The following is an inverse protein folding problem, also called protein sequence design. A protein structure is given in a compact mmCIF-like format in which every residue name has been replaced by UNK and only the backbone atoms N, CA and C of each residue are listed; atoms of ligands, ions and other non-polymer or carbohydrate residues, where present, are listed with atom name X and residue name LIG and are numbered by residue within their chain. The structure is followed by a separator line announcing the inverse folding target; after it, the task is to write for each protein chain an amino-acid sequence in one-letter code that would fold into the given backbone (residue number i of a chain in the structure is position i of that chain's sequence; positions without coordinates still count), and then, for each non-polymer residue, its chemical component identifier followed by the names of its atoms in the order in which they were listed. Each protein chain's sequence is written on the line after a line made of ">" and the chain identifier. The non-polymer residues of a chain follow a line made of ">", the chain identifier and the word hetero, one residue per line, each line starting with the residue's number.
data_IF_964727436513
#
_entry.id   IF_964727436513
#
_cell.length_a   1.000
_cell.length_b   1.000
_cell.length_c   1.000
_cell.angle_alpha   90.00
_cell.angle_beta   90.00
_cell.angle_gamma   90.00
#
_symmetry.space_group_name_H-M   'P 1'
#
loop_
_entity.id
_entity.type
_entity.pdbx_description
1 polymer ?
#
# COMPACT_ATOMS: atom_id res chain seq x y z
N UNK A 1 -6.20 19.22 29.73
CA UNK A 1 -6.33 17.68 29.14
C UNK A 1 -5.56 16.62 29.90
N UNK A 2 -6.75 15.58 29.93
CA UNK A 2 -6.70 14.30 30.56
C UNK A 2 -6.10 13.37 29.37
N UNK A 3 -5.28 11.99 29.40
CA UNK A 3 -5.49 11.32 28.32
C UNK A 3 -5.22 9.99 28.86
N UNK A 4 -6.08 9.26 28.44
CA UNK A 4 -6.16 7.51 28.80
C UNK A 4 -5.96 6.52 27.64
N UNK A 5 -4.80 6.32 27.80
CA UNK A 5 -4.56 5.08 26.35
C UNK A 5 -4.53 3.99 27.13
N UNK A 6 -4.78 3.07 26.11
CA UNK A 6 -4.37 1.64 26.70
C UNK A 6 -2.93 1.39 26.42
N UNK A 7 -2.52 0.28 27.08
CA UNK A 7 -1.39 -0.69 27.10
C UNK A 7 -0.81 -1.14 26.19
N UNK A 8 0.27 -1.55 26.03
CA UNK A 8 0.84 -2.55 24.54
C UNK A 8 0.19 -4.00 24.99
N UNK A 9 -0.25 -4.29 26.39
CA UNK A 9 -1.02 -5.59 26.41
C UNK A 9 -2.03 -5.81 25.75
N UNK A 10 -2.82 -4.47 26.17
CA UNK A 10 -4.12 -4.38 25.13
C UNK A 10 -4.25 -4.33 23.77
N UNK A 11 -2.93 -3.49 22.77
CA UNK A 11 -3.07 -3.72 22.19
C UNK A 11 -2.55 -4.45 21.43
N UNK A 12 -1.79 -5.74 21.55
CA UNK A 12 -1.37 -7.05 21.61
C UNK A 12 -2.41 -7.88 21.64
N UNK A 13 -3.05 -7.97 22.24
CA UNK A 13 -4.49 -8.72 22.74
C UNK A 13 -5.48 -8.52 21.47
N UNK A 14 -5.53 -6.99 21.55
CA UNK A 14 -6.31 -6.59 20.18
C UNK A 14 -6.00 -6.86 18.63
N UNK A 15 -4.67 -7.10 18.60
CA UNK A 15 -4.41 -7.12 17.41
C UNK A 15 -4.16 -8.48 16.83
N UNK A 16 -4.39 -9.53 18.03
CA UNK A 16 -3.73 -10.95 17.93
C UNK A 16 -5.45 -11.38 17.58
N UNK A 17 -6.34 -10.73 18.69
CA UNK A 17 -7.67 -11.33 18.16
C UNK A 17 -8.12 -11.20 16.71
N UNK A 18 -7.90 -9.65 16.34
CA UNK A 18 -8.04 -9.73 15.38
C UNK A 18 -8.02 -10.77 13.94
N UNK A 19 -6.40 -10.98 14.10
CA UNK A 19 -5.72 -11.45 13.27
C UNK A 19 -6.62 -13.30 13.38
N UNK A 20 -6.75 -14.33 14.50
CA UNK A 20 -7.06 -14.77 14.60
C UNK A 20 -8.59 -15.09 14.08
N UNK A 21 -9.59 -13.93 14.65
CA UNK A 21 -11.20 -13.56 13.65
C UNK A 21 -10.29 -13.65 11.86
N UNK A 22 -10.19 -13.32 11.55
CA UNK A 22 -10.12 -13.28 9.99
C UNK A 22 -9.19 -14.25 9.36
N UNK A 23 -8.80 -15.05 10.20
CA UNK A 23 -7.62 -16.55 9.73
C UNK A 23 -9.01 -17.36 9.76
N UNK A 24 -9.76 -17.64 10.82
CA UNK A 24 -10.99 -18.30 10.79
C UNK A 24 -12.40 -17.66 9.47
N UNK A 25 -12.53 -16.26 9.95
CA UNK A 25 -13.39 -15.31 9.06
C UNK A 25 -13.15 -14.57 8.18
N UNK A 26 -12.93 -14.70 6.96
CA UNK A 26 -11.68 -13.77 6.12
C UNK A 26 -12.57 -11.99 5.55
N UNK A 27 -11.81 -11.13 6.23
CA UNK A 27 -12.35 -10.17 5.43
C UNK A 27 -13.28 -9.91 4.30
N UNK A 28 -14.29 -9.23 3.75
CA UNK A 28 -15.04 -9.18 2.33
C UNK A 28 -13.54 -9.22 0.90
N UNK A 29 -13.34 -8.19 1.73
CA UNK A 29 -11.84 -7.81 0.85
C UNK A 29 -10.44 -9.01 0.76
N UNK A 30 -10.84 -9.78 1.47
CA UNK A 30 -9.53 -10.91 1.36
C UNK A 30 -9.19 -11.80 0.07
N UNK A 31 -10.23 -12.04 -0.50
CA UNK A 31 -10.82 -12.48 -1.96
C UNK A 31 -9.75 -12.11 -2.80
N UNK A 32 -9.48 -10.06 -2.79
CA UNK A 32 -9.25 -9.98 -3.90
C UNK A 32 -7.14 -9.94 -3.65
N UNK A 33 -7.01 -9.99 -2.35
CA UNK A 33 -5.28 -10.37 -1.60
C UNK A 33 -5.00 -11.68 -2.37
N UNK A 34 -5.65 -12.60 -2.16
CA UNK A 34 -5.43 -14.05 -2.55
C UNK A 34 -5.12 -14.13 -3.73
N UNK A 35 -5.92 -13.20 -4.98
CA UNK A 35 -5.69 -13.09 -6.62
C UNK A 35 -4.51 -12.10 -7.05
N UNK A 36 -4.30 -10.68 -5.97
CA UNK A 36 -3.23 -10.63 -6.21
C UNK A 36 -1.84 -11.45 -6.05
N UNK A 37 -2.07 -11.89 -4.63
CA UNK A 37 -1.00 -12.69 -4.50
C UNK A 37 -0.63 -13.86 -6.08
N UNK A 38 -1.81 -14.91 -6.12
CA UNK A 38 -1.60 -15.78 -7.72
C UNK A 38 -1.21 -14.64 -8.46
N UNK A 39 -1.15 -13.46 -8.85
CA UNK A 39 -0.71 -13.21 -9.70
C UNK A 39 0.73 -12.69 -9.88
N UNK A 40 0.94 -12.08 -8.82
CA UNK A 40 2.80 -12.78 -7.71
C UNK A 40 3.29 -13.65 -8.57
N UNK A 41 2.73 -15.22 -7.94
CA UNK A 41 3.15 -15.88 -7.97
C UNK A 41 3.13 -16.42 -9.71
N UNK A 42 2.36 -16.47 -10.14
CA UNK A 42 1.67 -17.21 -11.33
C UNK A 42 2.77 -15.95 -12.95
N UNK A 43 2.27 -14.96 -12.55
CA UNK A 43 2.67 -14.09 -13.68
C UNK A 43 4.22 -13.47 -13.55
N UNK A 44 4.35 -12.87 -12.10
CA UNK A 44 5.68 -12.46 -11.66
C UNK A 44 7.00 -13.58 -11.69
N UNK A 45 6.82 -14.39 -10.79
CA UNK A 45 8.36 -14.84 -10.15
C UNK A 45 8.33 -16.45 -10.76
N UNK A 46 6.71 -16.60 -11.73
CA UNK A 46 7.23 -17.48 -12.78
C UNK A 46 7.73 -17.12 -13.88
N UNK A 47 7.94 -16.69 -14.14
CA UNK A 47 8.35 -15.79 -15.28
C UNK A 47 10.01 -15.87 -15.29
N UNK A 48 10.71 -15.70 -16.48
CA UNK A 48 12.08 -15.08 -15.90
C UNK A 48 12.33 -13.64 -16.22
N UNK A 49 13.33 -13.04 -15.01
CA UNK A 49 13.27 -11.88 -14.64
C UNK A 49 14.46 -11.60 -15.22
N UNK A 50 15.19 -11.33 -16.32
CA UNK A 50 16.90 -11.02 -16.57
C UNK A 50 16.95 -9.35 -16.22
N UNK A 51 17.13 -9.32 -15.27
CA UNK A 51 17.59 -8.09 -14.53
C UNK A 51 18.84 -7.49 -13.98
N UNK A 52 19.28 -6.54 -13.72
CA UNK A 52 20.65 -6.50 -12.51
C UNK A 52 19.91 -7.29 -10.98
N UNK A 53 21.04 -7.92 -10.60
CA UNK A 53 20.40 -9.15 -9.20
C UNK A 53 20.16 -8.12 -8.28
N UNK A 54 20.47 -6.49 -7.63
CA UNK A 54 20.14 -5.64 -6.91
C UNK A 54 18.35 -5.57 -7.07
N UNK A 55 18.15 -5.26 -8.13
CA UNK A 55 16.55 -5.24 -8.70
C UNK A 55 15.96 -6.37 -8.29
N UNK A 56 16.19 -7.41 -8.33
CA UNK A 56 15.71 -8.61 -8.19
C UNK A 56 15.55 -9.02 -6.81
N UNK A 57 16.35 -8.16 -6.02
CA UNK A 57 16.42 -8.18 -4.45
C UNK A 57 15.50 -7.50 -4.02
N UNK A 58 15.17 -6.13 -4.68
CA UNK A 58 14.76 -5.03 -4.46
C UNK A 58 12.99 -5.26 -4.58
N UNK A 59 13.01 -6.23 -5.63
CA UNK A 59 11.68 -6.85 -5.93
C UNK A 59 10.99 -7.51 -5.15
N UNK A 60 11.78 -8.18 -5.00
CA UNK A 60 11.85 -9.38 -3.60
C UNK A 60 11.58 -8.71 -2.15
N UNK A 61 11.79 -7.74 -2.05
CA UNK A 61 11.59 -7.02 -0.63
C UNK A 61 10.49 -5.85 -0.97
N UNK A 62 10.25 -5.39 -1.77
CA UNK A 62 8.49 -5.04 -2.08
C UNK A 62 7.76 -6.03 -2.08
N UNK A 63 8.08 -6.80 -2.64
CA UNK A 63 6.34 -8.23 -2.41
C UNK A 63 6.30 -8.64 -0.94
N UNK A 64 7.65 -8.88 -0.22
CA UNK A 64 7.57 -9.30 1.08
C UNK A 64 6.83 -8.01 2.26
N UNK A 65 7.05 -6.76 2.08
CA UNK A 65 6.74 -5.59 2.53
C UNK A 65 5.31 -5.67 2.20
N UNK A 66 4.90 -5.51 1.44
CA UNK A 66 3.56 -5.68 0.67
C UNK A 66 2.92 -6.58 1.35
N UNK A 67 2.97 -7.67 2.01
CA UNK A 67 2.81 -9.57 2.72
C UNK A 67 2.47 -8.24 4.09
N UNK A 68 3.67 -7.81 4.31
CA UNK A 68 3.69 -7.34 5.48
C UNK A 68 2.63 -6.37 6.14
N UNK A 69 1.85 -5.13 4.80
CA UNK A 69 1.28 -4.39 4.64
C UNK A 69 -0.65 -4.97 4.91
N UNK A 70 -0.47 -6.30 4.15
CA UNK A 70 -1.52 -6.74 4.19
C UNK A 70 -1.44 -7.58 5.84
N UNK A 71 -0.74 -7.93 6.40
CA UNK A 71 -0.62 -8.30 7.55
C UNK A 71 -0.88 -7.36 8.75
N UNK A 72 -0.57 -6.35 8.58
CA UNK A 72 -0.94 -4.90 9.25
C UNK A 72 -1.95 -4.32 8.86
N UNK A 73 -3.19 -4.75 7.83
CA UNK A 73 -4.35 -4.56 7.69
C UNK A 73 -5.11 -5.78 8.20
N UNK A 74 -4.92 -6.83 8.30
CA UNK A 74 -5.56 -7.60 9.27
C UNK A 74 -5.23 -7.61 10.35
N UNK A 75 -4.38 -7.08 11.37
CA UNK A 75 -4.44 -6.65 12.63
C UNK A 75 -5.14 -5.60 12.75
N UNK A 76 -5.80 -4.60 11.80
CA UNK A 76 -7.16 -3.71 12.56
C UNK A 76 -5.99 -2.63 12.77
N UNK A 77 -4.87 -2.19 12.58
CA UNK A 77 -4.09 -1.10 13.03
C UNK A 77 -4.00 -0.43 11.51
N UNK A 78 -4.85 -0.07 11.02
CA UNK A 78 -5.15 1.03 9.76
C UNK A 78 -4.30 1.71 9.51
N UNK A 79 -3.80 2.56 10.05
CA UNK A 79 -3.14 3.62 9.66
C UNK A 79 -1.84 3.22 9.68
N UNK A 80 -1.29 2.25 10.31
CA UNK A 80 0.55 1.80 10.18
C UNK A 80 0.14 0.94 9.16
N UNK A 81 -0.63 0.79 8.01
CA UNK A 81 -0.44 0.00 7.22
C UNK A 81 0.14 0.79 5.26
N UNK A 82 -0.18 2.27 5.51
CA UNK A 82 0.01 3.10 5.08
C UNK A 82 1.74 3.18 4.68
N UNK A 83 2.16 3.52 5.86
CA UNK A 83 4.16 3.61 5.96
C UNK A 83 4.55 2.47 5.23
N UNK A 84 3.83 0.82 5.57
CA UNK A 84 4.58 -0.20 4.74
C UNK A 84 4.28 -0.30 3.59
N UNK A 85 2.98 0.26 3.05
CA UNK A 85 2.73 -0.04 1.68
C UNK A 85 3.40 1.10 0.95
N UNK A 86 4.08 2.19 1.17
CA UNK A 86 4.65 3.16 0.78
C UNK A 86 5.97 2.27 0.56
N UNK A 87 6.44 2.02 2.06
CA UNK A 87 8.04 1.24 1.24
C UNK A 87 7.96 -0.10 0.76
N UNK A 88 7.29 -0.78 0.32
CA UNK A 88 7.15 -1.51 -0.60
C UNK A 88 7.13 -0.75 -2.01
N UNK A 89 6.66 -0.10 -2.13
CA UNK A 89 6.18 0.89 -3.37
C UNK A 89 7.49 1.91 -3.89
N UNK A 90 8.31 2.18 -2.78
CA UNK A 90 9.16 2.48 -2.93
C UNK A 90 10.32 1.50 -3.71
N UNK A 91 10.19 0.62 -2.68
CA UNK A 91 11.04 -0.58 -3.15
C UNK A 91 10.84 -0.96 -4.51
N UNK A 92 9.90 -0.91 -5.09
CA UNK A 92 9.89 -1.59 -6.39
C UNK A 92 10.16 -0.31 -7.35
N UNK A 93 10.03 0.85 -7.37
CA UNK A 93 10.54 2.15 -7.97
C UNK A 93 11.95 2.01 -7.87
N UNK A 94 12.19 1.62 -6.98
CA UNK A 94 14.10 1.13 -6.93
C UNK A 94 14.63 0.28 -7.63
N UNK A 95 14.14 -0.51 -7.74
CA UNK A 95 13.83 -2.04 -8.39
C UNK A 95 13.58 -1.58 -9.82
N UNK A 96 13.22 -0.81 -10.07
CA UNK A 96 12.80 -0.11 -11.67
C UNK A 96 14.08 1.18 -12.12
N UNK A 97 14.32 1.62 -11.33
CA UNK A 97 15.38 2.52 -11.57
C UNK A 97 17.00 2.00 -12.02
N UNK A 98 16.63 0.96 -10.95
CA UNK A 98 18.00 0.13 -11.28
C UNK A 98 18.35 -0.54 -12.74
N UNK A 99 16.62 -1.66 -12.70
CA UNK A 99 16.74 -2.04 -13.91
C UNK A 99 16.85 -1.38 -15.19
N UNK A 100 16.52 -0.07 -14.83
CA UNK A 100 16.66 1.02 -16.16
C UNK A 100 18.16 1.44 -16.42
N UNK A 101 19.14 1.30 -15.40
CA UNK A 101 20.46 1.61 -15.49
C UNK A 101 21.31 0.84 -14.24
N UNK A 102 22.16 0.06 -14.57
CA UNK A 102 23.13 -0.96 -13.62
C UNK A 102 23.55 -0.24 -12.53
N UNK A 103 24.52 0.55 -13.62
CA UNK A 103 25.13 1.75 -12.21
C UNK A 103 24.35 2.19 -11.16
N UNK A 104 23.33 2.52 -10.97
CA UNK A 104 22.69 2.50 -9.99
C UNK A 104 22.47 1.66 -9.04
N UNK A 105 23.21 0.32 -9.33
CA UNK A 105 23.14 -0.22 -8.59
C UNK A 105 24.18 0.11 -7.60
N UNK A 106 25.51 0.29 -7.80
CA UNK A 106 26.75 0.85 -7.09
C UNK A 106 25.67 1.92 -5.98
N UNK A 107 25.37 2.90 -6.42
CA UNK A 107 24.95 4.16 -5.72
C UNK A 107 24.27 3.66 -4.15
N UNK A 108 23.47 1.99 -4.59
CA UNK A 108 22.26 1.96 -3.75
C UNK A 108 23.28 1.26 -2.83
N UNK A 109 24.43 -0.08 -3.43
CA UNK A 109 25.33 -0.73 -2.30
C UNK A 109 25.84 0.36 -1.06
N UNK A 110 26.97 1.23 -1.53
CA UNK A 110 27.93 2.11 -1.25
C UNK A 110 27.23 3.35 -0.64
N UNK A 111 25.26 3.22 -0.22
CA UNK A 111 25.02 4.48 0.07
C UNK A 111 25.75 4.95 1.24
N UNK A 112 25.82 4.42 2.31
CA UNK A 112 26.89 4.33 3.83
C UNK A 112 28.35 4.68 3.60
N UNK A 113 29.09 4.72 2.51
CA UNK A 113 30.14 5.31 2.61
C UNK A 113 30.68 6.32 2.72
N UNK A 114 29.86 7.43 2.67
CA UNK A 114 30.31 8.72 3.11
C UNK A 114 29.33 9.69 3.12
N UNK A 115 28.62 10.87 3.60
CA UNK A 115 28.14 11.89 3.27
C UNK A 115 27.55 12.03 1.85
N UNK A 116 28.51 12.68 1.19
CA UNK A 116 28.51 12.41 -0.32
C UNK A 116 27.63 11.38 -0.93
N UNK A 117 28.24 10.06 -0.77
CA UNK A 117 27.36 8.84 -1.25
C UNK A 117 25.88 9.07 -0.44
N UNK A 118 25.46 9.19 0.63
CA UNK A 118 24.30 9.66 0.98
C UNK A 118 23.54 10.13 0.76
N UNK A 119 23.75 11.63 0.29
CA UNK A 119 23.43 12.58 -0.33
C UNK A 119 23.17 11.96 -1.95
N UNK A 120 24.08 10.83 -2.35
CA UNK A 120 23.70 10.53 -3.84
C UNK A 120 23.21 9.37 -4.60
N UNK A 121 22.68 8.65 -2.95
CA UNK A 121 21.94 7.82 -2.52
C UNK A 121 20.32 8.48 -2.90
N UNK A 122 20.25 9.46 -2.12
CA UNK A 122 18.88 10.15 -1.56
C UNK A 122 18.26 11.12 -3.10
N UNK A 123 19.34 11.63 -3.62
CA UNK A 123 19.24 12.27 -4.95
C UNK A 123 18.46 10.90 -5.70
N UNK A 124 19.65 10.04 -6.56
CA UNK A 124 19.15 9.22 -6.88
C UNK A 124 17.82 8.43 -7.26
N UNK A 125 17.73 7.79 -6.11
CA UNK A 125 16.20 7.26 -5.40
C UNK A 125 15.25 7.62 -4.95
N UNK A 126 14.73 8.48 -6.03
CA UNK A 126 12.92 8.76 -5.48
C UNK A 126 11.82 8.40 -6.40
N UNK A 127 10.50 8.21 -6.10
CA UNK A 127 9.64 7.46 -6.22
C UNK A 127 9.42 8.73 -7.85
N UNK A 128 9.38 10.15 -7.47
CA UNK A 128 9.60 11.13 -8.61
C UNK A 128 10.74 10.52 -10.22
N UNK A 129 11.44 10.31 -9.86
CA UNK A 129 12.62 9.71 -10.44
C UNK A 129 12.15 8.86 -11.32
N UNK A 130 11.75 7.74 -11.03
CA UNK A 130 10.76 6.06 -11.34
C UNK A 130 9.30 6.56 -12.23
N UNK A 131 8.72 7.74 -11.63
CA UNK A 131 7.12 7.97 -12.20
C UNK A 131 8.06 8.59 -13.47
N UNK A 132 8.98 9.63 -13.69
CA UNK A 132 9.67 9.66 -14.77
C UNK A 132 9.86 9.18 -15.80
N UNK A 133 10.56 8.40 -15.27
CA UNK A 133 10.81 7.09 -16.38
C UNK A 133 10.09 6.14 -17.19
N UNK A 134 9.15 5.49 -15.77
CA UNK A 134 7.87 4.86 -16.27
C UNK A 134 7.33 5.38 -17.31
N UNK A 135 6.60 7.10 -17.53
CA UNK A 135 5.75 7.95 -17.74
C UNK A 135 5.87 7.71 -20.20
N UNK A 136 7.64 7.48 -19.57
CA UNK A 136 7.64 7.16 -21.11
C UNK A 136 7.14 5.68 -21.75
N UNK A 137 7.14 4.66 -21.12
CA UNK A 137 6.29 3.38 -21.40
C UNK A 137 5.09 3.64 -21.14
N UNK A 138 4.59 4.08 -20.09
CA UNK A 138 2.79 3.88 -19.65
C UNK A 138 2.67 5.63 -18.67
N UNK A 139 2.18 6.30 -19.22
CA UNK A 139 1.56 7.47 -18.63
C UNK A 139 0.85 7.38 -17.35
N UNK A 140 -0.12 6.80 -17.57
CA UNK A 140 -1.65 6.23 -16.91
C UNK A 140 -0.98 5.69 -15.90
N UNK A 141 0.01 4.40 -15.81
CA UNK A 141 0.56 3.66 -14.93
C UNK A 141 1.84 4.68 -13.70
N UNK A 142 2.24 5.85 -14.75
CA UNK A 142 2.94 6.42 -14.55
C UNK A 142 1.90 7.63 -13.15
N UNK A 143 1.07 7.75 -13.30
CA UNK A 143 0.40 8.42 -12.73
C UNK A 143 -0.69 7.61 -11.41
N UNK A 144 -0.81 6.39 -11.45
CA UNK A 144 -1.30 5.87 -11.15
C UNK A 144 -0.12 5.17 -9.68
N UNK A 145 0.94 5.03 -9.93
CA UNK A 145 2.00 4.76 -9.31
C UNK A 145 2.14 5.97 -8.25
N UNK A 146 2.42 7.28 -9.07
CA UNK A 146 2.51 8.75 -7.99
C UNK A 146 1.18 9.00 -7.20
N UNK A 147 -0.09 8.37 -7.69
CA UNK A 147 -1.30 8.60 -6.94
C UNK A 147 -1.14 7.92 -5.52
N UNK A 148 -0.88 6.48 -5.83
CA UNK A 148 -0.21 5.53 -4.59
C UNK A 148 0.44 5.96 -3.88
N UNK A 149 1.63 6.79 -4.39
CA UNK A 149 3.18 7.20 -3.40
C UNK A 149 2.51 8.31 -2.44
N UNK A 150 1.35 9.27 -3.33
CA UNK A 150 1.02 10.76 -2.79
C UNK A 150 -0.39 10.59 -1.97
N UNK A 151 -0.73 9.31 -1.80
CA UNK A 151 -2.19 8.47 -0.67
C UNK A 151 -1.52 8.06 0.26
N UNK A 152 -0.21 7.38 -0.17
CA UNK A 152 0.30 7.11 1.27
C UNK A 152 0.68 7.90 2.38
N UNK A 153 1.42 8.73 1.78
CA UNK A 153 1.68 10.14 2.62
C UNK A 153 0.26 11.17 3.21
N UNK A 154 -0.70 10.98 2.87
CA UNK A 154 -2.26 11.55 3.36
C UNK A 154 -2.57 10.32 4.09
N UNK A 155 -2.56 9.71 4.12
CA UNK A 155 -3.43 8.63 5.07
C UNK A 155 -2.57 7.41 5.96
N UNK A 156 -1.46 7.67 5.79
CA UNK A 156 -0.70 7.40 7.39
C UNK A 156 1.12 7.45 7.33
N UNK A 157 1.35 7.77 6.06
CA UNK A 157 3.01 7.73 6.02
C UNK A 157 3.54 9.10 6.97
N UNK A 158 2.60 9.96 7.09
CA UNK A 158 3.09 11.30 7.78
C UNK A 158 2.08 11.63 8.72
N UNK A 159 2.18 11.89 10.27
CA UNK A 159 1.01 12.21 10.75
C UNK A 159 0.12 14.20 10.17
N UNK A 160 -1.03 13.47 10.13
CA UNK A 160 -1.59 14.52 9.08
C UNK A 160 -3.27 14.63 9.97
N UNK A 161 -4.25 15.55 9.38
CA UNK A 161 -5.51 15.38 9.55
C UNK A 161 -6.20 13.81 9.39
N UNK A 162 -6.14 13.60 8.45
CA UNK A 162 -6.61 11.90 7.80
C UNK A 162 -6.17 11.38 8.81
N UNK A 163 -4.79 10.89 9.03
CA UNK A 163 -4.18 10.12 9.58
C UNK A 163 -4.50 9.91 11.27
N UNK A 164 -5.02 11.17 11.74
CA UNK A 164 -5.11 11.18 13.68
C UNK A 164 -6.41 11.39 13.37
N UNK A 165 -6.90 12.48 12.88
CA UNK A 165 -8.52 13.32 12.86
C UNK A 165 -9.60 11.99 12.65
N UNK A 166 -9.42 11.96 11.30
CA UNK A 166 -10.46 11.36 10.70
C UNK A 166 -10.98 10.00 11.44
N UNK A 167 -10.01 9.36 12.89
CA UNK A 167 -10.25 8.13 13.27
C UNK A 167 -10.47 8.45 14.82
N UNK A 168 -10.63 9.75 15.08
CA UNK A 168 -11.33 10.28 16.12
C UNK A 168 -12.88 10.49 16.24
N UNK A 169 -13.32 10.15 17.65
CA UNK A 169 -15.05 10.63 17.30
C UNK A 169 -15.09 11.16 19.12
N UNK A 170 -16.12 11.98 18.55
CA UNK A 170 -16.19 12.97 19.67
C UNK A 170 -17.42 12.19 20.53
N UNK A 171 -16.97 12.13 21.85
CA UNK A 171 -18.25 11.22 22.79
C UNK A 171 -18.86 12.35 23.37
N UNK A 172 -19.02 13.47 23.20
CA UNK A 172 -19.56 14.63 24.08
C UNK A 172 -19.13 15.15 25.82
N UNK A 173 -20.11 15.94 26.65
CA UNK A 173 -19.84 16.48 27.20
C UNK A 173 -19.38 15.09 28.17
N UNK A 174 -18.43 15.45 29.08
CA UNK A 174 -17.91 14.59 31.02
C UNK A 174 -18.23 15.06 31.66
N UNK A 175 -18.33 14.67 33.08
CA UNK A 175 -18.42 15.20 34.47
C UNK A 175 -17.29 16.51 34.31
N UNK A 176 -17.53 17.48 35.21
CA UNK A 176 -16.51 18.26 35.31
C UNK A 176 -16.34 19.55 34.47
N UNK A 177 -17.05 19.86 33.93
CA UNK A 177 -17.37 20.71 32.39
C UNK A 177 -15.90 20.35 31.42
N UNK A 178 -15.40 18.90 31.51
CA UNK A 178 -14.74 18.30 30.70
C UNK A 178 -15.38 18.10 28.91
N UNK A 179 -14.96 18.07 27.82
CA UNK A 179 -15.62 17.14 26.59
C UNK A 179 -14.75 16.20 26.10
N UNK A 180 -15.23 15.45 25.95
CA UNK A 180 -14.28 13.95 25.88
C UNK A 180 -14.29 13.61 24.24
N UNK A 181 -12.77 12.83 24.02
CA UNK A 181 -12.55 12.43 22.52
C UNK A 181 -12.29 11.07 22.41
N UNK A 182 -12.76 9.87 22.05
CA UNK A 182 -11.88 8.55 21.60
C UNK A 182 -11.66 8.88 20.49
N UNK A 183 -10.04 8.18 20.11
CA UNK A 183 -8.98 7.62 19.00
C UNK A 183 -9.14 6.62 18.83
N UNK A 184 -9.53 6.06 17.62
CA UNK A 184 -9.54 4.14 17.35
C UNK A 184 -8.18 4.22 16.82
N UNK A 185 -7.45 3.38 17.61
CA UNK A 185 -5.95 2.87 17.39
C UNK A 185 -5.96 1.69 16.33
N UNK A 186 -7.14 0.58 17.05
CA UNK A 186 -7.42 -0.80 16.17
C UNK A 186 -8.45 -1.28 15.97
N UNK A 187 -8.81 -1.01 14.91
CA UNK A 187 -10.15 -1.22 14.31
C UNK A 187 -10.80 -2.96 14.80
N UNK A 188 -12.21 -3.61 14.70
CA UNK A 188 -12.71 -4.50 14.46
C UNK A 188 -12.28 -5.39 13.66
N UNK A 189 -12.58 -6.86 13.24
CA UNK A 189 -12.64 -7.60 12.71
C UNK A 189 -13.53 -6.97 11.49
N UNK A 190 -13.02 -7.42 9.99
CA UNK A 190 -14.15 -6.76 8.76
C UNK A 190 -15.04 -5.67 8.72
N UNK A 191 -13.76 -4.79 9.96
CA UNK A 191 -14.69 -3.15 9.84
C UNK A 191 -14.07 -2.39 8.21
N UNK A 192 -14.84 -1.24 7.77
CA UNK A 192 -14.82 -0.85 6.37
C UNK A 192 -13.05 -0.34 6.68
N UNK A 193 -12.58 -0.10 7.48
CA UNK A 193 -11.39 0.47 7.53
C UNK A 193 -10.29 -0.78 7.60
N UNK A 194 -10.31 -1.88 7.88
CA UNK A 194 -9.68 -3.34 7.34
C UNK A 194 -10.08 -3.80 6.38
N UNK A 195 -11.00 -3.62 5.73
CA UNK A 195 -11.40 -3.87 3.89
C UNK A 195 -10.60 -2.78 3.33
N UNK A 196 -10.85 -1.63 3.86
CA UNK A 196 -9.86 -0.05 2.80
C UNK A 196 -8.37 -0.50 3.12
N UNK A 197 -7.80 -1.01 4.51
CA UNK A 197 -6.53 -1.23 4.45
C UNK A 197 -6.24 -2.32 3.37
N UNK A 198 -7.10 -3.33 2.78
CA UNK A 198 -6.45 -4.51 2.12
C UNK A 198 -6.71 -4.00 0.75
N UNK A 199 -7.71 -2.85 0.57
CA UNK A 199 -7.71 -2.84 -0.85
C UNK A 199 -6.38 -1.89 -1.43
N UNK A 200 -6.10 -1.11 -0.41
CA UNK A 200 -4.66 -0.27 -0.49
C UNK A 200 -3.93 -1.09 -0.85
N UNK A 201 -3.55 -2.04 0.02
CA UNK A 201 -2.59 -3.29 0.00
C UNK A 201 -2.40 -3.93 -1.70
N UNK A 202 -3.69 -4.36 -2.31
CA UNK A 202 -4.65 -4.67 -3.85
C UNK A 202 -3.51 -3.80 -4.96
N UNK A 203 -3.77 -2.11 -4.49
CA UNK A 203 -3.65 -1.35 -5.60
C UNK A 203 -2.53 -0.99 -5.74
N UNK A 204 -1.47 -1.26 -4.48
CA UNK A 204 -0.15 -0.75 -4.66
C UNK A 204 0.29 -2.52 -4.80
N UNK A 205 -0.20 -2.91 -4.69
CA UNK A 205 0.52 -4.66 -5.62
C UNK A 205 0.41 -4.43 -6.80
N UNK A 206 -0.67 -3.47 -7.62
CA UNK A 206 -0.95 -3.65 -9.00
C UNK A 206 0.26 -2.55 -9.57
N UNK A 207 0.65 -1.52 -8.29
CA UNK A 207 1.20 -0.82 -9.04
C UNK A 207 2.62 -1.36 -8.59
N UNK A 208 3.47 -1.81 -8.08
CA UNK A 208 4.35 -3.13 -8.03
C UNK A 208 4.41 -4.04 -9.00
N UNK A 209 3.29 -4.55 -9.46
CA UNK A 209 3.42 -5.70 -10.34
C UNK A 209 3.78 -5.24 -11.49
N UNK A 210 3.27 -4.06 -11.97
CA UNK A 210 3.45 -3.44 -13.16
C UNK A 210 5.16 -2.95 -13.43
N UNK A 211 5.60 -2.03 -12.23
CA UNK A 211 6.89 -1.55 -12.23
C UNK A 211 7.78 -2.72 -12.61
N UNK A 212 7.59 -3.70 -11.40
CA UNK A 212 8.22 -5.09 -11.86
C UNK A 212 8.26 -5.37 -13.55
N UNK A 213 6.97 -5.80 -13.88
CA UNK A 213 6.93 -5.99 -15.38
C UNK A 213 8.07 -5.43 -16.17
N UNK A 214 7.75 -3.63 -16.06
CA UNK A 214 8.13 -3.45 -16.99
C UNK A 214 9.28 -2.68 -16.67
N UNK A 215 10.51 -3.59 -15.78
CA UNK A 215 11.94 -3.19 -15.46
C UNK A 215 12.56 -4.50 -16.20
N UNK A 216 11.61 -5.81 -17.10
CA UNK A 216 11.77 -6.51 -17.39
C UNK A 216 11.47 -6.33 -18.98
N UNK A 217 12.74 -6.72 -19.95
CA UNK A 217 12.71 -6.19 -21.88
C UNK A 217 11.19 -7.37 -22.12
N UNK A 218 10.43 -6.64 -22.96
CA UNK A 218 9.43 -7.71 -23.05
C UNK A 218 8.45 -8.51 -22.26
N UNK A 219 8.25 -8.49 -20.90
CA UNK A 219 7.36 -8.89 -19.89
C UNK A 219 6.06 -9.56 -19.81
N UNK A 220 6.21 -10.33 -19.98
CA UNK A 220 4.56 -11.05 -20.77
C UNK A 220 3.28 -10.10 -20.00
N UNK A 221 3.47 -10.23 -19.31
CA UNK A 221 1.89 -9.37 -18.05
C UNK A 221 2.02 -8.33 -18.86
N UNK A 222 2.48 -7.49 -19.32
CA UNK A 222 2.39 -5.85 -20.12
C UNK A 222 1.94 -6.08 -21.38
N UNK A 223 3.02 -7.14 -22.10
CA UNK A 223 2.73 -6.95 -23.43
C UNK A 223 2.23 -8.39 -24.16
N UNK A 224 2.01 -9.38 -23.54
CA UNK A 224 1.66 -10.75 -24.06
C UNK A 224 -0.16 -11.05 -23.28
N UNK A 225 0.11 -11.06 -22.14
CA UNK A 225 -1.24 -11.23 -21.14
C UNK A 225 -1.60 -10.21 -20.66
N UNK A 226 -1.83 -9.18 -21.41
CA UNK A 226 -2.33 -7.74 -20.65
C UNK A 226 -3.74 -7.83 -19.97
N UNK A 227 -4.73 -8.78 -20.76
CA UNK A 227 -5.72 -9.10 -20.53
C UNK A 227 -5.70 -9.28 -18.60
N UNK A 228 -4.91 -10.41 -18.15
CA UNK A 228 -4.49 -10.40 -17.16
C UNK A 228 -4.46 -9.59 -16.20
N UNK A 229 -3.52 -8.64 -16.52
CA UNK A 229 -3.52 -7.45 -15.53
C UNK A 229 -4.94 -6.37 -15.68
N UNK A 230 -5.37 -6.25 -16.90
CA UNK A 230 -6.72 -5.42 -16.99
C UNK A 230 -8.15 -6.31 -15.92
N UNK A 231 -7.71 -7.61 -16.11
CA UNK A 231 -9.31 -8.09 -15.66
C UNK A 231 -8.97 -8.09 -13.87
N UNK A 232 -7.43 -8.25 -13.49
CA UNK A 232 -7.26 -7.60 -11.93
C UNK A 232 -7.69 -5.96 -11.42
N UNK A 233 -7.50 -5.59 -12.30
CA UNK A 233 -7.72 -3.73 -12.55
C UNK A 233 -9.12 -4.11 -11.99
N UNK A 234 -10.03 -4.68 -13.09
CA UNK A 234 -11.38 -4.36 -13.38
C UNK A 234 -12.06 -4.90 -12.18
N UNK A 235 -11.45 -6.07 -11.47
CA UNK A 235 -11.87 -6.87 -10.51
C UNK A 235 -12.29 -5.89 -8.90
N UNK A 236 -10.81 -5.26 -9.05
CA UNK A 236 -10.74 -4.57 -8.18
C UNK A 236 -11.85 -2.87 -8.06
N UNK A 237 -11.69 -2.49 -9.21
CA UNK A 237 -12.91 -1.64 -9.68
C UNK A 237 -14.20 -1.84 -9.02
N UNK A 238 -14.90 -3.02 -10.01
CA UNK A 238 -16.00 -3.59 -9.46
C UNK A 238 -16.06 -3.67 -7.99
N UNK A 239 -15.12 -4.27 -6.97
CA UNK A 239 -15.19 -4.46 -5.98
C UNK A 239 -15.64 -2.81 -4.87
N UNK A 240 -14.74 -1.97 -5.25
CA UNK A 240 -14.34 -0.58 -5.07
C UNK A 240 -15.68 -0.03 -5.22
N UNK A 241 -16.80 0.34 -5.76
CA UNK A 241 -18.03 0.15 -6.58
C UNK A 241 -18.99 -0.31 -5.21
N UNK A 242 -19.12 -1.52 -5.26
CA UNK A 242 -19.21 -2.18 -4.51
C UNK A 242 -19.25 -1.49 -3.12
N UNK A 243 -18.14 -1.45 -2.62
CA UNK A 243 -18.25 -1.00 -0.83
C UNK A 243 -18.54 0.46 -1.05
N UNK A 244 -18.03 1.10 -2.28
CA UNK A 244 -19.11 2.51 -2.27
C UNK A 244 -20.39 2.76 -2.09
N UNK A 245 -20.88 2.00 -2.54
CA UNK A 245 -22.62 2.18 -3.01
C UNK A 245 -22.73 3.20 -4.32
N UNK A 246 -21.52 3.18 -4.42
CA UNK A 246 -21.64 4.45 -6.00
C UNK A 246 -20.69 4.61 -7.09
N UNK A 247 -20.75 4.45 -8.15
CA UNK A 247 -19.37 4.57 -9.42
C UNK A 247 -18.39 4.98 -8.71
N UNK A 248 -17.54 5.06 -8.80
CA UNK A 248 -15.89 5.82 -7.90
C UNK A 248 -15.61 6.84 -9.06
N UNK A 249 -16.15 8.38 -9.14
CA UNK A 249 -15.41 8.91 -10.26
C UNK A 249 -13.69 9.33 -10.24
N UNK A 250 -12.96 8.49 -10.25
CA UNK A 250 -11.30 9.22 -9.79
C UNK A 250 -11.09 10.54 -10.28
N UNK A 251 -11.43 11.41 -9.49
CA UNK A 251 -10.55 12.82 -9.42
C UNK A 251 -9.72 13.39 -8.12
N UNK A 252 -8.74 12.60 -8.11
CA UNK A 252 -7.94 12.95 -6.81
C UNK A 252 -7.03 11.92 -6.56
N UNK A 253 -6.46 11.89 -5.21
CA UNK A 253 -5.59 10.87 -4.64
C UNK A 253 -6.72 9.65 -4.46
N UNK A 254 -6.20 8.47 -4.83
CA UNK A 254 -6.71 7.25 -5.22
C UNK A 254 -8.13 6.98 -4.40
N UNK A 255 -7.60 7.21 -2.73
CA UNK A 255 -8.04 6.74 -1.45
C UNK A 255 -8.93 7.62 -1.52
N UNK A 256 -9.10 9.02 -1.91
CA UNK A 256 -10.24 9.74 -1.28
C UNK A 256 -11.73 9.53 -1.98
N UNK A 257 -11.51 8.68 -2.95
CA UNK A 257 -12.77 8.45 -3.82
C UNK A 257 -13.77 7.33 -3.07
N UNK A 258 -13.34 6.71 -2.15
CA UNK A 258 -13.90 5.68 -1.75
C UNK A 258 -14.92 6.31 0.11
N UNK A 259 -16.13 6.21 -0.21
CA UNK A 259 -16.80 6.74 0.85
C UNK A 259 -17.30 5.51 2.03
N UNK A 260 -17.27 5.22 3.05
CA UNK A 260 -18.11 4.34 3.98
C UNK A 260 -19.81 4.24 3.79
N UNK A 261 -19.96 2.81 3.20
CA UNK A 261 -21.28 2.67 3.63
C UNK A 261 -22.07 2.39 4.64
N UNK A 262 -23.67 2.64 4.60
CA UNK A 262 -24.00 2.94 6.03
C UNK A 262 -23.95 1.50 6.50
N UNK A 263 -23.67 0.37 6.30
CA UNK A 263 -23.89 -0.87 6.21
C UNK A 263 -22.41 -1.36 7.17
N UNK A 264 -21.70 -0.80 6.82
CA UNK A 264 -19.63 -0.77 7.51
C UNK A 264 -19.33 -0.11 8.49
N UNK A 265 -20.18 0.64 9.01
CA UNK A 265 -19.70 2.40 10.59
C UNK A 265 -19.50 1.05 11.28
N UNK A 266 -19.19 -0.24 11.67
CA UNK A 266 -18.82 -0.66 12.88
C UNK A 266 -17.09 -1.28 12.81
#
# INVERSE_FOLDING_TARGET
>A
MKINAGTLQDYLVATFENAQDHASEPPQLMLLIEQMDQIFQREIFAQDFEVHPTACLLVMNAYTMLLSAVRQALSGHVVSTYPIARTALESACYAFLIARDGAKADIWFHRHDSEKAHKSSRDTFTVAKAVKELRVIDPVMAEYVQAHYDASIDFGAHPNRKSVIDHLEDTGPLEDEMHGFSLTGVYGRNSWHVNLGLLVCVEVGQAIAFLVAASAEGHPLINERVEVFQDWMDAKNRMAEEINGEPIHYTGPMYSSVAPTLRMKS
#
